data_IF_304721223484
#
_entry.id   IF_304721223484
#
_cell.length_a   1.000
_cell.length_b   1.000
_cell.length_c   1.000
_cell.angle_alpha   90.00
_cell.angle_beta   90.00
_cell.angle_gamma   90.00
#
_symmetry.space_group_name_H-M   'P 1'
#
loop_
_entity.id
_entity.type
_entity.pdbx_description
1 polymer ?
#
# COMPACT_ATOMS: atom_id res chain seq x y z
N UNK A 1 -7.21 37.21 53.25
CA UNK A 1 -8.19 37.44 54.93
C UNK A 1 -7.36 36.96 55.57
N UNK A 2 -7.60 37.11 56.51
CA UNK A 2 -6.80 37.57 57.74
C UNK A 2 -7.46 36.60 58.81
N UNK A 3 -7.62 35.23 58.75
CA UNK A 3 -8.92 34.93 59.54
C UNK A 3 -7.84 34.29 60.81
N UNK A 4 -8.28 34.73 61.92
CA UNK A 4 -7.88 35.12 63.16
C UNK A 4 -8.17 33.62 63.52
N UNK A 5 -7.13 32.69 63.68
CA UNK A 5 -7.02 30.99 63.88
C UNK A 5 -7.22 31.10 65.45
N UNK A 6 -8.33 30.36 65.60
CA UNK A 6 -8.94 30.23 66.83
C UNK A 6 -7.79 30.04 68.04
N UNK A 7 -7.57 30.22 69.30
CA UNK A 7 -6.53 30.14 70.18
C UNK A 7 -6.79 28.74 70.68
N UNK A 8 -6.06 27.89 70.90
CA UNK A 8 -6.40 26.97 71.86
C UNK A 8 -6.89 27.32 73.61
N UNK A 9 -7.96 26.56 73.96
CA UNK A 9 -8.99 26.85 75.07
C UNK A 9 -8.56 26.90 76.58
N UNK A 10 -7.20 26.03 76.24
CA UNK A 10 -6.28 26.28 77.35
C UNK A 10 -5.52 27.74 77.17
N UNK A 11 -5.27 28.20 76.96
CA UNK A 11 -4.48 30.09 76.45
C UNK A 11 -4.82 30.94 78.16
N UNK A 12 -6.18 30.03 78.22
CA UNK A 12 -6.50 31.02 79.72
C UNK A 12 -5.97 30.62 81.12
N UNK A 13 -5.29 29.36 80.81
CA UNK A 13 -5.07 28.38 82.04
C UNK A 13 -3.72 28.58 81.98
N UNK A 14 -2.36 29.60 81.28
CA UNK A 14 -1.21 30.07 80.80
C UNK A 14 -0.75 31.22 81.68
N UNK A 15 0.27 31.02 82.28
CA UNK A 15 1.06 32.24 83.26
C UNK A 15 1.92 32.88 82.04
N UNK A 16 2.33 34.02 81.82
CA UNK A 16 2.85 35.22 80.98
C UNK A 16 4.56 34.14 80.84
N UNK A 17 5.02 33.83 81.95
CA UNK A 17 6.24 32.63 81.61
C UNK A 17 6.41 31.90 80.56
N UNK A 18 4.89 30.96 81.24
CA UNK A 18 4.81 29.86 80.09
C UNK A 18 4.50 29.87 78.44
N UNK A 19 3.69 31.22 78.22
CA UNK A 19 3.51 31.99 76.84
C UNK A 19 4.50 32.17 76.72
N UNK A 20 5.55 32.92 76.95
CA UNK A 20 6.94 32.94 76.79
C UNK A 20 7.96 32.20 76.35
N UNK A 21 7.99 31.05 76.73
CA UNK A 21 8.58 29.32 76.21
C UNK A 21 7.40 28.51 75.32
N UNK A 22 6.74 28.85 75.60
CA UNK A 22 5.68 28.29 74.15
C UNK A 22 6.11 29.20 72.91
N UNK A 23 6.15 30.73 72.83
CA UNK A 23 6.49 31.09 71.39
C UNK A 23 7.99 31.00 71.48
N UNK A 24 8.92 30.94 72.72
CA UNK A 24 10.56 30.76 72.21
C UNK A 24 11.11 29.42 72.36
N UNK A 25 10.30 28.32 72.41
CA UNK A 25 10.52 27.08 72.78
C UNK A 25 9.85 25.95 72.32
N UNK A 26 8.75 26.12 71.70
CA UNK A 26 7.57 25.49 71.18
C UNK A 26 7.12 26.24 69.70
N UNK A 27 7.91 26.77 69.37
CA UNK A 27 7.68 26.96 67.62
C UNK A 27 6.93 26.16 67.19
N UNK A 28 7.37 25.02 66.88
CA UNK A 28 7.32 23.71 65.88
C UNK A 28 5.92 23.59 66.59
N UNK A 29 5.18 23.40 67.62
CA UNK A 29 3.76 23.12 67.98
C UNK A 29 3.10 23.97 67.80
N UNK A 30 3.39 25.31 67.70
CA UNK A 30 2.05 26.27 67.16
C UNK A 30 2.38 26.47 65.75
N UNK A 31 3.01 25.73 65.30
CA UNK A 31 3.09 25.75 63.55
C UNK A 31 2.43 24.50 63.31
N UNK A 32 3.08 23.31 64.01
CA UNK A 32 1.54 22.33 63.72
C UNK A 32 0.48 22.50 63.71
N UNK A 33 -0.25 23.47 64.86
CA UNK A 33 -1.28 23.69 65.01
C UNK A 33 -1.98 24.84 64.38
N UNK A 34 -0.99 25.45 63.68
CA UNK A 34 -1.58 26.73 62.58
C UNK A 34 -2.01 25.95 61.35
N UNK A 35 -1.34 24.61 60.74
CA UNK A 35 -1.14 23.62 59.53
C UNK A 35 -2.19 22.56 59.74
N UNK A 36 -3.26 22.46 61.11
CA UNK A 36 -4.41 21.93 60.95
C UNK A 36 -5.18 22.38 60.62
N UNK A 37 -5.17 24.61 60.54
CA UNK A 37 -6.13 25.35 59.86
C UNK A 37 -6.01 25.27 58.59
N UNK A 38 -5.10 24.68 58.14
CA UNK A 38 -4.82 25.29 56.95
C UNK A 38 -5.72 24.12 55.95
N UNK A 39 -6.65 24.17 55.54
CA UNK A 39 -7.44 23.23 54.91
C UNK A 39 -6.68 22.96 53.43
N UNK A 40 -5.24 21.34 53.50
CA UNK A 40 -4.92 20.81 52.12
C UNK A 40 -6.02 19.57 51.73
N UNK A 41 -6.97 19.64 52.17
CA UNK A 41 -8.50 18.52 51.67
C UNK A 41 -8.81 18.67 50.41
N UNK A 42 -9.02 20.24 49.78
CA UNK A 42 -9.10 20.46 48.32
C UNK A 42 -8.46 19.91 47.53
N UNK A 43 -7.11 20.61 47.72
CA UNK A 43 -6.05 20.22 47.04
C UNK A 43 -5.54 18.94 46.77
N UNK A 44 -5.86 18.30 48.32
CA UNK A 44 -5.49 16.54 47.75
C UNK A 44 -6.90 15.62 47.33
N UNK A 45 -8.06 16.68 47.31
CA UNK A 45 -8.79 15.95 45.96
C UNK A 45 -8.53 16.29 44.85
N UNK A 46 -8.23 17.53 44.81
CA UNK A 46 -7.71 17.66 43.07
C UNK A 46 -6.52 16.94 43.01
N UNK A 47 -5.51 16.49 43.28
CA UNK A 47 -4.59 15.69 43.08
C UNK A 47 -4.85 14.46 43.00
N UNK A 48 -5.91 14.04 43.63
CA UNK A 48 -6.32 12.64 43.51
C UNK A 48 -7.12 11.94 42.16
N UNK A 49 -8.01 13.59 41.91
CA UNK A 49 -8.61 13.44 40.41
C UNK A 49 -7.68 13.71 39.18
N UNK A 50 -6.39 14.18 39.45
CA UNK A 50 -5.47 14.43 38.77
C UNK A 50 -4.74 12.82 38.28
N UNK A 51 -4.58 12.71 39.82
CA UNK A 51 -3.82 11.32 39.52
C UNK A 51 -4.93 10.36 38.31
N UNK A 52 -6.12 10.02 38.54
CA UNK A 52 -6.82 8.95 38.09
C UNK A 52 -7.30 9.55 36.88
N UNK A 53 -7.36 11.01 36.39
CA UNK A 53 -7.07 11.34 34.71
C UNK A 53 -6.08 10.93 34.09
N UNK A 54 -4.42 11.12 34.97
CA UNK A 54 -3.24 10.39 34.15
C UNK A 54 -3.43 9.06 34.20
N UNK A 55 -3.82 8.18 35.17
CA UNK A 55 -4.11 6.85 35.02
C UNK A 55 -5.11 6.61 33.76
N UNK A 56 -6.45 7.09 33.43
CA UNK A 56 -7.14 6.88 32.49
C UNK A 56 -6.53 7.06 31.27
N UNK A 57 -5.96 8.48 30.88
CA UNK A 57 -5.38 8.01 29.33
C UNK A 57 -3.83 7.62 29.50
N UNK A 58 -3.19 7.16 30.96
CA UNK A 58 -2.55 6.35 30.35
C UNK A 58 -3.01 4.66 30.09
N UNK A 59 -4.03 4.76 30.30
CA UNK A 59 -4.57 3.17 29.87
C UNK A 59 -5.06 3.17 27.92
N UNK A 60 -5.65 4.50 27.97
CA UNK A 60 -6.24 4.88 26.55
C UNK A 60 -4.97 4.65 25.34
N UNK A 61 -3.75 5.43 25.80
CA UNK A 61 -2.74 5.24 25.42
C UNK A 61 -1.99 3.57 24.91
N UNK A 62 -2.54 3.05 25.90
CA UNK A 62 -1.83 1.80 25.49
C UNK A 62 -3.01 0.92 24.74
N UNK A 63 -3.96 0.87 24.87
CA UNK A 63 -5.43 0.39 23.92
C UNK A 63 -5.05 1.28 22.90
N UNK A 64 -4.51 2.37 22.55
CA UNK A 64 -4.43 3.11 20.94
C UNK A 64 -3.58 2.49 20.35
N UNK A 65 -2.21 2.16 21.24
CA UNK A 65 -0.87 1.33 20.99
C UNK A 65 -1.12 0.51 20.39
N UNK A 66 -2.08 -0.52 20.94
CA UNK A 66 -2.37 -1.87 20.32
C UNK A 66 -3.28 -2.08 19.33
N UNK A 67 -4.46 -0.71 19.61
CA UNK A 67 -5.02 -0.91 17.95
C UNK A 67 -4.06 -0.33 16.64
N UNK A 68 -2.93 0.88 16.86
CA UNK A 68 -2.34 0.88 16.00
C UNK A 68 -1.13 -0.21 15.64
N UNK A 69 -0.72 -1.31 16.37
CA UNK A 69 -0.30 -2.36 16.37
C UNK A 69 -0.80 -3.75 14.79
N UNK A 70 -2.05 -3.67 15.58
CA UNK A 70 -3.50 -4.19 14.53
C UNK A 70 -3.37 -3.77 13.55
N UNK A 71 -3.74 -2.41 13.56
CA UNK A 71 -3.92 -1.86 11.88
C UNK A 71 -2.57 -2.09 11.00
N UNK A 72 -1.26 -1.88 11.84
CA UNK A 72 -0.25 -2.00 10.77
C UNK A 72 0.07 -3.48 10.45
N UNK A 73 -0.43 -4.37 11.37
CA UNK A 73 -0.22 -5.73 10.71
C UNK A 73 -1.28 -5.71 9.39
N UNK A 74 -2.55 -5.31 9.95
CA UNK A 74 -3.43 -5.05 8.62
C UNK A 74 -3.27 -5.18 7.09
N UNK A 75 -2.46 -3.55 7.25
CA UNK A 75 -1.80 -2.83 5.91
C UNK A 75 -0.57 -3.45 5.13
N UNK A 76 0.46 -4.18 6.39
CA UNK A 76 1.04 -5.02 5.92
C UNK A 76 0.72 -6.18 4.95
N UNK A 77 -0.38 -7.06 5.68
CA UNK A 77 -1.22 -7.98 4.89
C UNK A 77 -1.74 -7.43 3.78
N UNK A 78 -2.25 -6.23 3.90
CA UNK A 78 -2.79 -5.36 2.49
C UNK A 78 -1.82 -5.49 1.27
N UNK A 79 -0.77 -4.81 1.53
CA UNK A 79 0.63 -4.77 1.35
C UNK A 79 0.81 -6.11 0.24
N UNK A 80 1.53 -6.99 1.10
CA UNK A 80 1.52 -8.07 0.51
C UNK A 80 0.37 -8.53 -0.61
N UNK A 81 -0.97 -8.08 -0.23
CA UNK A 81 -2.02 -8.78 -1.33
C UNK A 81 -1.72 -8.08 -2.53
N UNK A 82 -1.46 -6.80 -2.49
CA UNK A 82 -1.59 -5.47 -3.37
C UNK A 82 -0.41 -6.08 -4.49
N UNK A 83 0.51 -6.34 -3.44
CA UNK A 83 2.09 -6.90 -4.89
C UNK A 83 1.68 -8.36 -5.53
N UNK A 84 0.66 -9.51 -4.54
CA UNK A 84 0.42 -10.69 -5.50
C UNK A 84 -0.16 -10.21 -6.78
N UNK A 85 -1.38 -9.28 -6.26
CA UNK A 85 -2.86 -8.88 -7.27
C UNK A 85 -1.72 -8.52 -8.66
N UNK A 86 -0.53 -7.45 -8.38
CA UNK A 86 -0.04 -6.73 -9.36
C UNK A 86 0.43 -7.40 -10.01
N UNK A 87 1.86 -8.46 -9.33
CA UNK A 87 2.00 -9.50 -10.44
C UNK A 87 1.03 -10.45 -11.17
N UNK A 88 -0.06 -10.78 -10.24
CA UNK A 88 -0.92 -11.29 -11.26
C UNK A 88 -1.30 -10.45 -12.73
N UNK A 89 -1.65 -9.43 -12.37
CA UNK A 89 -1.81 -8.46 -13.38
C UNK A 89 -0.59 -8.53 -14.68
N UNK A 90 0.57 -7.94 -13.95
CA UNK A 90 1.70 -8.05 -14.74
C UNK A 90 1.71 -9.59 -15.99
N UNK A 91 1.60 -10.98 -14.98
CA UNK A 91 1.52 -12.12 -15.79
C UNK A 91 0.47 -11.62 -16.58
N UNK A 92 -0.91 -11.82 -16.53
CA UNK A 92 -1.93 -11.53 -17.44
C UNK A 92 -1.66 -10.83 -18.94
N UNK A 93 -1.03 -9.13 -18.17
CA UNK A 93 -0.99 -8.28 -19.58
C UNK A 93 0.18 -8.78 -20.41
N UNK A 94 1.34 -9.57 -19.86
CA UNK A 94 2.41 -9.56 -20.57
C UNK A 94 1.51 -10.86 -21.80
N UNK A 95 0.87 -11.65 -21.03
CA UNK A 95 0.34 -13.37 -21.96
C UNK A 95 -0.66 -12.13 -23.41
N UNK A 96 -1.27 -11.15 -22.68
CA UNK A 96 -2.34 -10.59 -23.51
C UNK A 96 -1.62 -9.55 -24.55
N UNK A 97 -0.53 -9.07 -24.23
CA UNK A 97 0.19 -8.23 -24.66
C UNK A 97 0.90 -8.95 -25.98
N UNK A 98 1.34 -9.96 -25.36
CA UNK A 98 2.05 -11.02 -26.64
C UNK A 98 1.46 -11.67 -27.35
N UNK A 99 0.33 -11.74 -27.08
CA UNK A 99 -0.51 -13.27 -28.00
C UNK A 99 -1.32 -12.54 -28.13
N UNK A 100 -2.19 -11.60 -28.08
CA UNK A 100 -3.20 -11.36 -28.44
C UNK A 100 -3.96 -9.59 -28.76
N UNK A 101 -2.24 -8.75 -28.29
CA UNK A 101 -2.90 -7.49 -28.51
C UNK A 101 -2.96 -7.22 -30.08
N UNK A 102 -3.22 -5.90 -30.43
CA UNK A 102 -3.78 -6.20 -31.61
C UNK A 102 -2.64 -5.68 -32.98
N UNK A 103 -1.44 -5.17 -32.13
CA UNK A 103 0.05 -4.56 -32.72
C UNK A 103 0.45 -6.41 -32.86
N UNK A 104 0.59 -7.23 -31.85
CA UNK A 104 1.15 -8.56 -32.00
C UNK A 104 0.31 -9.12 -33.46
N UNK A 105 -1.01 -9.18 -33.26
CA UNK A 105 -1.68 -10.14 -33.98
C UNK A 105 -1.33 -9.95 -35.33
N UNK A 106 -1.33 -8.32 -35.90
CA UNK A 106 -0.71 -7.55 -36.83
C UNK A 106 0.26 -7.67 -37.15
N UNK A 107 1.58 -7.67 -36.43
CA UNK A 107 3.29 -8.07 -36.29
C UNK A 107 3.27 -9.61 -37.05
N UNK A 108 2.67 -10.55 -36.41
CA UNK A 108 2.44 -12.02 -36.70
C UNK A 108 1.61 -12.56 -38.38
N UNK A 109 0.73 -11.49 -38.76
CA UNK A 109 0.30 -11.35 -40.02
C UNK A 109 1.32 -11.09 -40.92
N UNK A 110 1.91 -10.17 -40.88
CA UNK A 110 3.01 -9.29 -41.22
C UNK A 110 4.19 -10.38 -41.31
N UNK A 111 4.60 -10.93 -40.46
CA UNK A 111 5.63 -12.30 -41.16
C UNK A 111 4.93 -13.36 -41.32
N UNK A 112 3.92 -13.61 -41.21
CA UNK A 112 3.26 -14.87 -42.25
C UNK A 112 3.21 -14.47 -43.70
N UNK A 113 2.85 -13.14 -44.17
CA UNK A 113 3.13 -12.72 -45.55
C UNK A 113 4.46 -12.87 -46.03
N UNK A 114 5.15 -12.27 -44.96
CA UNK A 114 6.72 -12.16 -45.48
C UNK A 114 7.20 -13.72 -46.06
N UNK A 115 6.91 -14.63 -44.91
CA UNK A 115 6.87 -16.61 -44.79
C UNK A 115 6.27 -16.71 -46.36
N UNK A 116 5.53 -16.38 -46.40
CA UNK A 116 4.25 -16.81 -47.96
C UNK A 116 5.12 -16.44 -49.28
N UNK A 117 5.54 -15.04 -49.27
CA UNK A 117 6.25 -14.39 -50.34
C UNK A 117 7.92 -15.08 -50.53
N UNK A 118 8.77 -15.10 -49.40
CA UNK A 118 9.96 -15.89 -49.43
C UNK A 118 9.84 -17.37 -50.21
N UNK A 119 8.94 -17.90 -49.52
CA UNK A 119 8.38 -19.58 -49.81
C UNK A 119 8.18 -19.27 -51.18
N UNK A 120 7.65 -18.72 -51.80
CA UNK A 120 6.44 -18.87 -53.10
C UNK A 120 8.11 -18.14 -54.28
N UNK A 121 8.90 -17.01 -53.71
CA UNK A 121 10.26 -17.13 -54.30
C UNK A 121 11.24 -17.92 -54.83
N UNK A 122 11.34 -18.82 -53.15
CA UNK A 122 11.99 -19.80 -53.74
C UNK A 122 11.94 -21.08 -54.21
N UNK A 123 10.19 -21.37 -54.39
CA UNK A 123 9.77 -22.08 -55.35
C UNK A 123 10.31 -21.56 -56.79
N UNK A 124 9.96 -20.68 -57.10
CA UNK A 124 10.56 -20.33 -58.68
C UNK A 124 12.01 -20.26 -58.69
N UNK A 125 12.84 -19.77 -58.09
CA UNK A 125 14.27 -19.95 -57.86
C UNK A 125 14.42 -21.31 -58.40
N UNK A 126 13.68 -22.30 -57.45
CA UNK A 126 13.95 -23.79 -57.76
C UNK A 126 13.64 -23.96 -58.65
N UNK A 127 12.67 -23.60 -59.42
CA UNK A 127 12.02 -24.34 -60.77
C UNK A 127 13.02 -23.05 -61.79
N UNK A 128 13.44 -22.35 -61.51
CA UNK A 128 14.14 -21.61 -62.71
C UNK A 128 15.45 -21.91 -62.85
N UNK A 129 16.09 -22.66 -61.80
CA UNK A 129 17.56 -23.07 -61.54
C UNK A 129 17.89 -24.59 -61.81
N UNK A 130 16.87 -25.05 -61.97
CA UNK A 130 16.89 -26.60 -62.80
C UNK A 130 17.00 -26.44 -64.33
N UNK A 131 18.08 -26.28 -65.38
CA UNK A 131 18.57 -26.79 -66.64
C UNK A 131 18.20 -28.15 -66.94
N UNK A 132 18.51 -29.11 -66.24
CA UNK A 132 17.91 -30.39 -66.23
C UNK A 132 16.76 -31.03 -65.40
N UNK A 133 15.87 -31.48 -66.14
CA UNK A 133 14.40 -31.83 -65.13
C UNK A 133 14.61 -33.01 -64.99
N UNK A 134 14.48 -33.21 -63.32
CA UNK A 134 15.02 -34.47 -62.72
C UNK A 134 13.91 -35.78 -63.14
N UNK A 135 14.19 -37.07 -63.56
CA UNK A 135 13.04 -37.90 -63.87
C UNK A 135 12.09 -38.05 -63.06
N UNK A 136 12.31 -37.72 -61.56
CA UNK A 136 11.44 -37.86 -60.52
C UNK A 136 10.95 -36.12 -60.16
N UNK A 137 10.93 -34.91 -61.13
CA UNK A 137 10.77 -33.57 -60.58
C UNK A 137 9.32 -33.70 -60.97
N UNK A 138 8.12 -33.40 -59.91
CA UNK A 138 7.08 -33.26 -59.64
C UNK A 138 6.71 -32.04 -60.34
N UNK A 139 6.47 -31.45 -61.38
CA UNK A 139 6.10 -30.38 -61.45
C UNK A 139 4.71 -29.61 -61.46
N UNK A 140 3.77 -30.23 -61.27
CA UNK A 140 2.60 -30.11 -61.22
C UNK A 140 2.16 -29.88 -59.43
N UNK A 141 2.88 -31.11 -58.84
CA UNK A 141 3.17 -30.66 -56.94
C UNK A 141 4.06 -29.39 -57.35
N UNK A 142 4.89 -29.11 -57.50
CA UNK A 142 5.31 -27.51 -57.52
C UNK A 142 4.79 -26.30 -57.96
N UNK A 143 3.73 -26.51 -58.97
CA UNK A 143 3.06 -25.47 -59.40
C UNK A 143 1.64 -25.30 -58.56
N UNK A 144 1.66 -26.79 -57.86
CA UNK A 144 0.35 -26.60 -56.84
C UNK A 144 0.84 -26.11 -55.61
N UNK A 145 1.75 -26.46 -55.20
CA UNK A 145 2.62 -25.60 -53.43
C UNK A 145 2.91 -24.39 -54.03
N UNK A 146 3.15 -23.90 -55.07
CA UNK A 146 3.73 -22.28 -55.67
C UNK A 146 1.80 -21.78 -55.63
N UNK A 147 0.92 -22.18 -55.96
CA UNK A 147 -0.59 -21.43 -55.90
C UNK A 147 -0.95 -21.63 -55.18
N UNK A 148 -0.76 -22.39 -54.08
CA UNK A 148 -1.07 -22.40 -52.78
C UNK A 148 -0.24 -21.26 -52.02
N UNK A 149 0.80 -21.12 -51.86
CA UNK A 149 1.15 -20.29 -51.74
C UNK A 149 1.41 -18.61 -51.74
N UNK A 150 1.00 -18.40 -52.86
CA UNK A 150 0.26 -17.43 -53.39
C UNK A 150 -1.17 -17.03 -53.36
N UNK A 151 -1.78 -17.81 -52.99
CA UNK A 151 -3.54 -17.91 -52.83
C UNK A 151 -3.09 -17.23 -51.03
N UNK A 152 -2.37 -18.06 -50.23
CA UNK A 152 -2.42 -18.04 -48.62
C UNK A 152 -1.60 -16.61 -48.72
N UNK A 153 -0.33 -16.23 -49.47
CA UNK A 153 0.06 -14.83 -49.55
C UNK A 153 -1.10 -13.84 -49.63
N UNK A 154 -1.93 -13.72 -50.52
CA UNK A 154 -2.66 -12.91 -51.26
C UNK A 154 -4.27 -12.63 -50.28
N UNK A 155 -4.31 -13.73 -49.71
CA UNK A 155 -5.41 -13.68 -48.49
C UNK A 155 -5.30 -13.39 -47.53
N UNK A 156 -4.00 -13.23 -47.03
CA UNK A 156 -3.49 -12.86 -45.66
C UNK A 156 -3.17 -11.24 -45.74
N UNK A 157 -2.73 -10.61 -47.10
CA UNK A 157 -2.27 -9.19 -47.53
C UNK A 157 -3.67 -8.25 -47.33
N UNK A 158 -4.74 -9.40 -48.09
CA UNK A 158 -6.57 -8.54 -48.38
C UNK A 158 -6.42 -8.72 -46.81
N UNK A 159 -6.50 -9.68 -45.65
CA UNK A 159 -7.18 -9.51 -44.60
C UNK A 159 -6.30 -7.91 -43.71
N UNK A 160 -5.11 -8.03 -43.79
CA UNK A 160 -4.35 -6.94 -43.11
C UNK A 160 -4.63 -5.51 -43.90
N UNK A 161 -5.06 -5.65 -44.85
CA UNK A 161 -5.70 -4.37 -45.88
C UNK A 161 -7.09 -3.56 -45.03
N UNK A 162 -7.58 -4.86 -44.74
CA UNK A 162 -9.04 -5.02 -44.48
C UNK A 162 -9.40 -4.35 -42.95
N UNK A 163 -8.15 -5.10 -41.83
CA UNK A 163 -7.80 -5.01 -40.79
C UNK A 163 -7.59 -3.18 -40.37
N UNK A 164 -6.29 -3.00 -41.58
CA UNK A 164 -6.13 -1.35 -41.49
C UNK A 164 -7.23 -0.84 -41.30
N UNK A 165 -8.08 -0.66 -42.45
CA UNK A 165 -9.00 0.21 -42.64
C UNK A 165 -9.99 0.33 -41.91
N UNK A 166 -10.15 -1.09 -41.01
CA UNK A 166 -11.25 -1.30 -40.16
C UNK A 166 -10.86 -0.34 -38.24
N UNK A 167 -9.61 -0.71 -38.07
CA UNK A 167 -9.02 0.21 -37.03
C UNK A 167 -8.72 1.54 -37.56
N UNK A 168 -9.13 2.25 -38.33
CA UNK A 168 -9.49 4.29 -38.90
C UNK A 168 -10.54 4.01 -38.82
N UNK A 169 -11.81 2.98 -38.86
CA UNK A 169 -13.51 3.34 -38.65
C UNK A 169 -13.41 3.73 -37.20
N UNK A 170 -13.09 2.95 -36.47
CA UNK A 170 -12.66 3.13 -34.96
C UNK A 170 -12.47 4.09 -34.28
N UNK A 171 -11.65 5.01 -34.82
CA UNK A 171 -10.92 6.18 -34.30
C UNK A 171 -11.50 7.63 -34.65
#
# INVERSE_FOLDING_TARGET
MTEITPLPESVNLLSNSEILSLIKDHNDKLQLYIDQFISTDTLQRELTNYKEQLLQLRDEFIELQKNIDVTNTDLDDLRILNSKYTKRWQDLNQVVNHNYSEHTLKSKLENKISYFEVQSDTIESNIMSKDTIPEDFKLDESINDFLDKRTNYHLNKEILLTWNHQGQLKK
#
